data_IF_498894505974
#
_entry.id   IF_498894505974
#
_cell.length_a   1.000
_cell.length_b   1.000
_cell.length_c   1.000
_cell.angle_alpha   90.00
_cell.angle_beta   90.00
_cell.angle_gamma   90.00
#
_symmetry.space_group_name_H-M   'P 1'
#
loop_
_entity.id
_entity.type
_entity.pdbx_description
1 polymer ?
#
# COMPACT_ATOMS: atom_id res chain seq x y z
N UNK A 1 -22.30 -16.09 -22.27
CA UNK A 1 -22.65 -15.42 -21.28
C UNK A 1 -22.18 -13.75 -21.37
N UNK A 2 -23.58 -12.99 -21.98
CA UNK A 2 -23.03 -11.49 -21.60
C UNK A 2 -24.31 -11.00 -21.16
N UNK A 3 -23.93 -10.30 -20.56
CA UNK A 3 -24.85 -10.02 -19.33
C UNK A 3 -25.41 -8.54 -18.81
N UNK A 4 -26.52 -8.26 -18.62
CA UNK A 4 -27.35 -7.21 -17.93
C UNK A 4 -27.03 -5.83 -18.25
N UNK A 5 -26.37 -4.89 -19.36
CA UNK A 5 -26.16 -4.02 -19.07
C UNK A 5 -26.87 -2.93 -20.37
N UNK A 6 -27.50 -4.01 -21.48
CA UNK A 6 -27.93 -3.46 -22.46
C UNK A 6 -29.51 -3.14 -22.37
N UNK A 7 -30.45 -3.96 -21.60
CA UNK A 7 -31.39 -3.68 -21.39
C UNK A 7 -32.64 -2.86 -20.43
N UNK A 8 -31.30 -1.99 -20.01
CA UNK A 8 -32.13 -0.56 -19.17
C UNK A 8 -32.36 0.52 -20.25
N UNK A 9 -31.57 0.52 -21.69
CA UNK A 9 -31.72 1.86 -22.14
C UNK A 9 -32.81 1.83 -22.77
N UNK A 10 -33.23 0.52 -23.41
CA UNK A 10 -34.32 0.41 -24.14
C UNK A 10 -35.79 0.50 -24.28
N UNK A 11 -36.04 0.92 -22.52
CA UNK A 11 -37.18 0.68 -22.15
C UNK A 11 -38.10 2.19 -22.03
N UNK A 12 -37.08 3.30 -22.10
CA UNK A 12 -37.87 4.93 -21.66
C UNK A 12 -38.36 5.57 -22.82
N UNK A 13 -38.74 4.96 -24.00
CA UNK A 13 -39.02 5.71 -24.80
C UNK A 13 -40.62 5.45 -25.60
N UNK A 14 -41.89 5.17 -24.67
CA UNK A 14 -42.60 5.30 -25.05
C UNK A 14 -43.76 5.35 -24.01
N UNK A 15 -43.70 6.64 -23.62
CA UNK A 15 -45.51 7.18 -23.01
C UNK A 15 -45.16 8.14 -21.90
N UNK A 16 -45.72 9.41 -22.33
CA UNK A 16 -46.71 10.07 -21.87
C UNK A 16 -47.06 11.24 -22.51
N UNK A 17 -48.22 11.36 -23.21
CA UNK A 17 -49.12 12.66 -23.23
C UNK A 17 -49.97 12.70 -21.79
N UNK A 18 -49.72 14.19 -21.62
CA UNK A 18 -50.47 14.76 -21.00
C UNK A 18 -51.47 14.12 -19.76
N UNK A 19 -51.08 14.78 -18.37
CA UNK A 19 -52.22 15.74 -17.75
C UNK A 19 -51.96 15.68 -16.09
N UNK A 20 -51.72 16.99 -15.70
CA UNK A 20 -51.85 17.39 -14.07
C UNK A 20 -51.19 17.64 -13.32
N UNK A 21 -50.68 18.63 -13.54
CA UNK A 21 -49.72 19.80 -12.41
C UNK A 21 -49.56 19.82 -10.95
N UNK A 22 -50.65 18.97 -10.39
CA UNK A 22 -50.48 18.79 -9.22
C UNK A 22 -50.23 17.81 -8.04
N UNK A 23 -50.35 16.79 -9.12
CA UNK A 23 -49.39 15.37 -8.47
C UNK A 23 -47.84 15.61 -8.28
N UNK A 24 -47.10 16.40 -8.96
CA UNK A 24 -45.52 16.67 -9.35
C UNK A 24 -45.34 17.61 -8.08
N UNK A 25 -46.17 18.28 -7.07
CA UNK A 25 -45.81 18.95 -6.11
C UNK A 25 -45.92 18.48 -5.22
N UNK A 26 -47.13 17.47 -4.84
CA UNK A 26 -47.14 16.31 -3.41
C UNK A 26 -46.04 15.56 -3.35
N UNK A 27 -45.55 14.64 -4.99
CA UNK A 27 -44.54 14.03 -4.82
C UNK A 27 -43.29 14.45 -4.63
N UNK A 28 -42.81 15.98 -4.86
CA UNK A 28 -41.91 16.28 -4.62
C UNK A 28 -41.75 16.72 -2.88
N UNK A 29 -42.57 17.15 -2.11
CA UNK A 29 -42.25 17.35 -0.65
C UNK A 29 -42.59 16.23 0.57
N UNK A 30 -43.34 15.11 -0.16
CA UNK A 30 -42.84 14.04 0.16
C UNK A 30 -41.54 13.06 -0.13
N UNK A 31 -40.87 13.61 -1.37
CA UNK A 31 -39.70 13.03 -1.16
C UNK A 31 -38.84 13.59 -0.61
N UNK A 32 -38.87 15.21 -0.91
CA UNK A 32 -38.08 15.95 0.45
C UNK A 32 -37.90 15.50 1.73
N UNK A 33 -39.15 15.36 2.20
CA UNK A 33 -39.07 14.96 3.95
C UNK A 33 -38.89 13.74 3.98
N UNK A 34 -38.69 13.08 3.19
CA UNK A 34 -38.35 11.44 3.44
C UNK A 34 -36.82 11.67 3.03
N UNK A 35 -36.26 12.30 2.27
CA UNK A 35 -34.82 12.66 2.67
C UNK A 35 -34.17 13.23 3.47
N UNK A 36 -34.80 14.35 3.88
CA UNK A 36 -34.36 15.27 4.90
C UNK A 36 -34.46 13.78 6.77
N UNK A 37 -35.78 13.49 6.22
CA UNK A 37 -35.81 12.31 7.24
C UNK A 37 -34.34 11.18 7.29
N UNK A 38 -34.23 10.94 5.88
CA UNK A 38 -32.78 9.75 5.70
C UNK A 38 -31.90 10.22 6.09
N UNK A 39 -31.32 11.54 6.04
CA UNK A 39 -30.72 12.26 6.28
C UNK A 39 -30.19 12.75 7.45
N UNK A 40 -31.20 12.70 8.49
CA UNK A 40 -31.50 13.01 10.25
C UNK A 40 -31.31 11.57 10.87
N UNK A 41 -31.62 10.75 9.87
CA UNK A 41 -31.44 9.21 10.68
C UNK A 41 -30.15 8.47 10.25
N UNK A 42 -29.37 8.60 8.82
CA UNK A 42 -27.68 8.82 9.39
C UNK A 42 -27.16 9.25 10.08
N UNK A 43 -27.10 10.65 10.24
CA UNK A 43 -26.74 11.34 11.66
C UNK A 43 -26.74 10.45 13.03
N UNK A 44 -28.06 9.64 13.57
CA UNK A 44 -28.36 8.80 14.60
C UNK A 44 -27.59 7.55 14.82
N UNK A 45 -27.20 6.90 13.51
CA UNK A 45 -26.23 5.68 13.91
C UNK A 45 -25.07 5.97 13.96
N UNK A 46 -24.26 6.54 15.25
CA UNK A 46 -23.10 6.48 15.54
C UNK A 46 -22.68 5.19 15.94
N UNK A 47 -22.45 4.32 14.96
CA UNK A 47 -21.87 2.40 14.95
C UNK A 47 -20.80 2.72 13.73
N UNK A 48 -19.53 3.53 14.25
CA UNK A 48 -18.36 4.00 13.23
C UNK A 48 -18.51 2.56 12.24
N UNK A 49 -18.25 2.96 10.82
CA UNK A 49 -18.12 1.76 10.06
C UNK A 49 -16.97 0.90 10.37
N UNK A 50 -16.93 -0.59 11.17
CA UNK A 50 -15.65 -1.15 11.49
C UNK A 50 -14.62 -0.93 10.21
N UNK A 51 -14.19 -0.31 10.18
CA UNK A 51 -12.76 -0.25 9.33
C UNK A 51 -11.55 -0.58 10.07
N UNK A 52 -11.29 -1.92 10.90
CA UNK A 52 -10.03 -1.94 11.56
C UNK A 52 -9.25 -3.45 11.10
N UNK A 53 -8.43 -3.57 11.40
CA UNK A 53 -7.16 -4.82 11.16
C UNK A 53 -7.16 -4.96 12.90
N UNK A 54 -6.76 -6.02 13.16
CA UNK A 54 -6.28 -6.74 14.36
C UNK A 54 -5.25 -7.16 13.95
N UNK A 55 -3.89 -6.55 15.29
CA UNK A 55 -2.78 -7.31 14.69
C UNK A 55 -2.38 -8.23 16.02
N UNK A 56 -1.83 -9.45 16.03
CA UNK A 56 -1.11 -10.70 16.59
C UNK A 56 -0.76 -9.69 18.06
N UNK A 57 -0.14 -8.24 18.45
CA UNK A 57 0.26 -8.26 19.49
C UNK A 57 -1.25 -7.53 20.32
N UNK A 58 -2.22 -7.66 19.28
CA UNK A 58 -3.27 -7.47 20.37
C UNK A 58 -4.77 -5.91 20.15
N UNK A 59 -3.55 -4.91 19.07
CA UNK A 59 -3.91 -3.85 18.79
C UNK A 59 -4.65 -3.68 17.71
N UNK A 60 -5.36 -2.61 17.52
CA UNK A 60 -6.43 -2.56 16.25
C UNK A 60 -6.03 -1.03 15.36
N UNK A 61 -5.52 -1.06 14.91
CA UNK A 61 -5.26 -0.37 13.63
C UNK A 61 -6.38 0.46 13.29
N UNK A 62 -7.25 1.79 12.89
CA UNK A 62 -8.13 1.91 12.36
C UNK A 62 -7.60 2.20 10.37
N UNK A 63 -7.94 1.62 9.56
CA UNK A 63 -7.92 2.06 8.40
C UNK A 63 -8.36 2.97 7.54
N UNK A 64 -9.22 4.15 8.06
CA UNK A 64 -9.48 5.59 7.60
C UNK A 64 -9.19 6.39 8.08
N UNK A 65 -8.08 6.53 8.95
CA UNK A 65 -7.73 7.38 10.09
C UNK A 65 -7.00 6.94 11.04
N UNK A 66 -5.59 6.21 10.38
CA UNK A 66 -4.53 5.46 11.01
C UNK A 66 -4.04 6.01 12.28
N UNK A 67 -3.81 5.71 13.43
CA UNK A 67 -3.14 6.55 14.79
C UNK A 67 -1.88 5.73 14.55
N UNK A 68 -0.90 6.59 14.47
CA UNK A 68 0.28 5.96 14.78
C UNK A 68 0.77 5.59 15.99
N UNK A 69 0.17 5.75 17.05
CA UNK A 69 0.54 5.04 18.47
C UNK A 69 0.30 3.48 17.90
N UNK A 70 -0.57 2.84 17.38
CA UNK A 70 -1.73 1.52 17.31
C UNK A 70 0.02 0.64 16.38
N UNK A 71 0.81 1.34 15.57
CA UNK A 71 1.64 1.47 14.90
C UNK A 71 2.86 0.65 15.49
N UNK A 72 3.42 -0.76 15.10
CA UNK A 72 4.76 -1.14 15.91
C UNK A 72 5.39 -2.34 14.83
N UNK A 73 6.78 -1.78 14.71
CA UNK A 73 7.66 -2.71 13.66
C UNK A 73 7.38 -4.45 13.59
N UNK A 74 7.19 -4.90 14.80
CA UNK A 74 6.85 -6.25 15.05
C UNK A 74 5.42 -6.79 14.24
N UNK A 75 4.37 -5.58 14.05
CA UNK A 75 2.92 -5.92 13.23
C UNK A 75 3.18 -6.14 11.70
N UNK A 76 3.63 -4.60 11.77
CA UNK A 76 4.43 -4.52 10.14
C UNK A 76 5.47 -5.34 10.02
N UNK A 77 6.27 -6.17 10.39
CA UNK A 77 7.33 -6.99 10.14
C UNK A 77 6.67 -8.46 9.74
N UNK A 78 5.50 -8.96 10.81
CA UNK A 78 5.28 -9.80 10.90
C UNK A 78 4.02 -9.87 9.49
N UNK A 79 3.44 -9.02 9.39
CA UNK A 79 2.47 -9.25 7.87
C UNK A 79 3.25 -8.99 6.96
N UNK A 80 3.98 -8.03 6.53
CA UNK A 80 5.30 -8.38 5.05
C UNK A 80 5.57 -9.66 4.90
N UNK A 81 6.14 -10.09 5.78
CA UNK A 81 7.34 -11.28 5.43
C UNK A 81 6.22 -12.53 5.28
N UNK A 82 4.85 -12.10 4.93
CA UNK A 82 4.43 -13.47 5.01
C UNK A 82 3.13 -13.03 3.47
N UNK A 83 3.38 -11.18 3.28
CA UNK A 83 3.14 -10.61 1.83
C UNK A 83 3.97 -11.60 0.64
N UNK A 84 3.18 -12.22 -0.22
CA UNK A 84 4.04 -12.71 -1.22
C UNK A 84 3.57 -11.75 -2.18
N UNK A 85 5.21 -11.22 -2.89
CA UNK A 85 5.13 -10.61 -4.05
C UNK A 85 4.64 -11.49 -5.50
N UNK A 86 4.60 -10.49 -6.81
CA UNK A 86 4.60 -11.35 -8.16
C UNK A 86 3.40 -12.67 -7.63
N UNK A 87 2.02 -12.21 -6.66
CA UNK A 87 1.29 -13.00 -6.90
C UNK A 87 0.90 -14.45 -6.33
N UNK A 88 2.72 -14.68 -5.68
CA UNK A 88 3.28 -15.91 -5.31
C UNK A 88 3.91 -16.42 -6.24
N UNK A 89 3.48 -16.27 -7.88
CA UNK A 89 4.42 -16.47 -8.99
C UNK A 89 5.61 -16.43 -9.31
N UNK A 90 6.63 -17.30 -7.83
CA UNK A 90 7.81 -17.12 -7.54
C UNK A 90 8.32 -18.73 -8.10
N UNK A 91 9.63 -18.91 -8.06
CA UNK A 91 10.21 -20.19 -7.99
C UNK A 91 10.81 -20.34 -6.29
N UNK A 92 11.13 -21.33 -6.14
CA UNK A 92 11.59 -21.69 -5.12
C UNK A 92 10.63 -22.38 -3.93
N UNK A 93 10.98 -23.04 -2.46
CA UNK A 93 10.20 -23.17 -1.47
C UNK A 93 9.46 -22.29 -0.85
N UNK A 94 9.73 -21.27 -0.83
CA UNK A 94 8.87 -19.90 0.22
C UNK A 94 8.27 -19.18 -1.28
N UNK A 95 7.72 -18.54 -0.59
CA UNK A 95 7.26 -17.01 -1.21
C UNK A 95 8.30 -16.10 -1.33
N UNK A 96 8.82 -15.31 -2.13
CA UNK A 96 9.10 -13.94 -2.34
C UNK A 96 8.66 -12.82 -1.23
N UNK A 97 8.61 -12.32 -0.06
CA UNK A 97 7.37 -11.44 0.80
C UNK A 97 8.07 -10.44 0.46
N UNK A 98 7.10 -9.11 0.42
CA UNK A 98 7.28 -7.76 0.83
C UNK A 98 8.52 -7.29 1.66
N UNK A 99 8.85 -8.24 2.90
CA UNK A 99 9.92 -7.76 4.01
C UNK A 99 11.40 -8.12 3.35
N UNK A 100 11.06 -8.97 2.67
CA UNK A 100 12.73 -9.17 1.16
C UNK A 100 12.88 -8.39 0.83
N UNK A 101 11.70 -7.60 -0.27
CA UNK A 101 12.05 -6.77 -1.22
C UNK A 101 12.40 -5.27 -0.56
N UNK A 102 11.58 -5.12 0.85
CA UNK A 102 12.07 -4.24 1.63
C UNK A 102 13.69 -4.17 1.96
N UNK A 103 14.07 -4.96 2.34
CA UNK A 103 15.50 -5.16 2.28
C UNK A 103 16.26 -4.94 1.38
N UNK A 104 15.88 -6.07 0.08
CA UNK A 104 16.89 -5.21 -1.11
C UNK A 104 16.74 -4.07 -1.21
N UNK A 105 15.56 -3.36 -1.16
CA UNK A 105 15.70 -1.78 -2.46
C UNK A 105 16.66 -0.87 -1.12
N UNK A 106 16.35 -1.75 0.13
CA UNK A 106 17.09 -0.66 1.20
C UNK A 106 18.93 -0.64 0.67
N UNK A 107 18.87 -1.82 0.58
CA UNK A 107 20.29 -2.35 0.44
C UNK A 107 20.90 -1.45 -1.16
N UNK A 108 20.13 -1.68 -2.05
CA UNK A 108 20.13 -0.88 -3.12
C UNK A 108 20.72 1.07 -3.23
N UNK A 109 19.43 0.86 -2.45
CA UNK A 109 19.45 2.62 -1.68
C UNK A 109 21.04 3.20 -1.04
N UNK A 110 21.58 2.00 -0.33
CA UNK A 110 23.35 2.44 0.02
C UNK A 110 23.72 2.15 -1.03
N UNK A 111 23.92 1.49 -1.68
CA UNK A 111 24.87 1.09 -2.69
C UNK A 111 24.77 2.36 -4.07
N UNK A 112 23.49 2.94 -4.43
CA UNK A 112 23.24 3.92 -5.26
C UNK A 112 23.85 5.38 -4.70
N UNK A 113 23.90 5.36 -3.65
CA UNK A 113 23.88 6.63 -2.40
C UNK A 113 23.97 5.92 -1.08
N UNK A 114 25.83 5.95 -1.09
CA UNK A 114 26.78 5.59 0.11
C UNK A 114 26.53 6.93 1.02
N UNK A 115 26.42 7.77 0.99
CA UNK A 115 26.19 8.52 1.84
C UNK A 115 24.72 8.59 2.64
N UNK A 116 23.99 7.85 2.73
CA UNK A 116 22.76 8.25 3.15
C UNK A 116 22.42 7.74 4.63
N UNK A 117 21.59 8.90 5.18
CA UNK A 117 21.62 8.68 6.56
C UNK A 117 21.08 7.32 7.10
N UNK A 118 20.89 7.19 8.36
CA UNK A 118 20.52 6.03 8.67
C UNK A 118 18.81 6.76 8.84
N UNK A 119 18.14 7.39 8.81
CA UNK A 119 16.87 7.95 8.85
C UNK A 119 16.35 8.16 7.24
N UNK A 120 17.36 8.24 6.39
CA UNK A 120 16.96 7.83 4.80
C UNK A 120 16.88 6.44 4.76
N UNK A 121 17.77 5.37 5.00
CA UNK A 121 17.98 4.43 4.68
C UNK A 121 16.70 3.64 5.49
N UNK A 122 16.01 4.26 6.42
CA UNK A 122 15.02 3.60 7.58
C UNK A 122 13.77 3.73 6.82
N UNK A 123 13.89 4.96 6.47
CA UNK A 123 12.38 5.19 4.91
C UNK A 123 12.73 4.22 3.81
N UNK A 124 13.84 3.94 3.47
CA UNK A 124 13.86 3.32 2.08
C UNK A 124 13.41 1.63 2.74
N UNK A 125 13.63 1.26 4.11
CA UNK A 125 13.51 -0.01 4.03
C UNK A 125 11.73 0.21 4.50
N UNK A 126 11.53 0.92 5.28
CA UNK A 126 9.40 1.19 5.36
C UNK A 126 8.55 1.56 4.13
N UNK A 127 8.95 1.83 2.46
CA UNK A 127 8.63 2.24 1.77
C UNK A 127 7.84 1.75 1.47
N UNK A 128 7.03 0.37 1.50
CA UNK A 128 5.93 -0.54 1.48
C UNK A 128 5.60 -0.87 2.29
N UNK A 129 5.40 -0.34 3.66
CA UNK A 129 5.33 -1.23 5.02
C UNK A 129 3.47 -0.72 4.80
N UNK A 130 3.26 -0.04 4.04
CA UNK A 130 1.87 -0.22 4.10
C UNK A 130 0.70 -1.42 3.91
N UNK A 131 1.57 -1.87 3.29
CA UNK A 131 1.11 -2.96 2.68
C UNK A 131 0.84 -4.35 3.79
N UNK A 132 1.49 -4.40 4.89
CA UNK A 132 0.90 -5.14 6.00
C UNK A 132 -0.83 -5.24 6.55
N UNK A 133 -1.23 -4.20 5.69
CA UNK A 133 -2.19 -3.97 6.30
C UNK A 133 -3.68 -3.95 5.05
N UNK A 134 -2.58 -3.06 3.73
CA UNK A 134 -3.61 -3.21 2.32
C UNK A 134 -2.98 -4.01 1.22
N UNK A 135 -2.45 -5.14 2.17
CA UNK A 135 -2.09 -6.15 0.69
C UNK A 135 -0.66 -5.64 -0.46
N UNK A 136 -0.01 -6.41 -0.98
CA UNK A 136 0.58 -6.26 -2.32
C UNK A 136 -0.08 -5.78 -3.47
N UNK A 137 -0.43 -5.29 -3.94
CA UNK A 137 -0.85 -4.80 -5.35
C UNK A 137 0.14 -4.96 -6.37
N UNK A 138 0.00 -5.21 -7.51
CA UNK A 138 0.61 -4.98 -8.79
C UNK A 138 0.02 -3.52 -9.16
N UNK A 139 1.73 -2.93 -9.35
CA UNK A 139 1.53 -1.57 -10.06
C UNK A 139 0.51 -1.54 -10.99
N UNK A 140 -0.08 -2.02 -11.89
CA UNK A 140 -1.09 -2.36 -13.27
C UNK A 140 -2.35 -1.60 -11.62
N UNK A 141 -2.52 -2.82 -11.12
CA UNK A 141 -3.94 -2.62 -10.43
C UNK A 141 -4.01 -1.10 -9.35
N UNK A 142 -2.94 -0.89 -8.53
CA UNK A 142 -2.72 0.30 -8.26
C UNK A 142 -3.46 1.39 -8.83
N UNK A 143 -2.90 1.93 -10.36
CA UNK A 143 -3.22 2.34 -11.13
C UNK A 143 -4.47 2.40 -11.55
N UNK A 144 -4.84 1.46 -11.28
CA UNK A 144 -6.92 1.07 -12.05
C UNK A 144 -7.77 1.62 -10.22
N UNK A 145 -7.09 1.85 -9.20
CA UNK A 145 -8.09 1.84 -8.22
C UNK A 145 -8.57 3.18 -7.55
N UNK A 146 -7.96 4.02 -8.69
CA UNK A 146 -7.80 5.35 -8.41
C UNK A 146 -7.49 6.37 -7.74
N UNK A 147 -7.99 8.04 -7.11
CA UNK A 147 -7.57 8.85 -6.54
C UNK A 147 -7.39 7.97 -4.63
N UNK A 148 -9.28 7.90 -4.25
CA UNK A 148 -9.43 7.42 -2.59
C UNK A 148 -8.01 6.43 -1.99
N UNK A 149 -7.94 5.32 -2.98
CA UNK A 149 -6.89 4.31 -3.24
C UNK A 149 -5.21 5.38 -2.53
N UNK A 150 -5.01 6.11 -3.31
CA UNK A 150 -3.86 7.11 -3.00
C UNK A 150 -3.42 7.89 -1.75
N UNK A 151 -4.86 8.31 -1.25
CA UNK A 151 -5.18 9.46 0.02
C UNK A 151 -4.96 8.31 0.64
N UNK A 152 -5.33 6.70 0.77
CA UNK A 152 -5.07 6.17 2.04
C UNK A 152 -4.24 5.69 2.16
N UNK A 153 -3.25 5.42 1.26
CA UNK A 153 -1.97 4.97 1.03
C UNK A 153 -0.82 5.92 1.92
N UNK A 154 -1.16 7.31 1.54
CA UNK A 154 -0.17 7.78 1.92
C UNK A 154 -0.66 8.47 3.75
N UNK A 155 -2.07 8.34 3.68
CA UNK A 155 -2.28 8.79 5.56
C UNK A 155 -1.75 7.80 6.28
N UNK A 156 -1.75 6.20 5.81
CA UNK A 156 -0.37 5.17 6.31
C UNK A 156 0.70 5.40 6.38
N UNK A 157 1.54 5.58 5.28
CA UNK A 157 2.80 6.19 4.84
C UNK A 157 3.13 7.12 5.97
N UNK A 158 2.18 8.38 6.28
CA UNK A 158 2.60 9.03 7.25
C UNK A 158 2.15 8.86 8.50
N UNK A 159 1.14 8.05 9.20
CA UNK A 159 1.35 7.31 10.69
C UNK A 159 2.15 6.60 11.11
N UNK A 160 3.33 5.97 10.10
CA UNK A 160 4.37 4.83 10.24
C UNK A 160 5.51 5.55 10.26
N UNK A 161 5.48 6.68 9.66
CA UNK A 161 6.84 7.59 9.68
C UNK A 161 6.81 8.51 10.62
N UNK A 162 5.37 9.16 11.51
CA UNK A 162 5.55 9.75 12.95
C UNK A 162 6.19 8.67 13.78
N UNK A 163 5.36 7.33 13.54
CA UNK A 163 5.68 6.02 14.99
C UNK A 163 6.91 6.41 15.25
N UNK A 164 7.68 6.57 13.63
CA UNK A 164 9.21 6.32 14.05
C UNK A 164 9.90 7.74 14.11
N UNK A 165 9.53 8.70 14.20
CA UNK A 165 10.00 9.75 14.54
C UNK A 165 10.70 10.21 12.98
N UNK A 166 10.11 9.85 11.70
CA UNK A 166 10.28 10.45 10.35
C UNK A 166 9.84 11.26 10.15
N UNK A 167 10.63 12.16 9.43
CA UNK A 167 9.18 13.07 8.41
C UNK A 167 8.15 12.58 7.79
N UNK A 168 7.50 12.91 8.11
CA UNK A 168 6.03 12.87 8.00
C UNK A 168 5.55 12.56 5.91
N UNK A 169 6.15 13.04 5.20
CA UNK A 169 6.31 12.60 4.43
C UNK A 169 8.07 12.13 3.67
N UNK A 170 8.45 11.46 2.53
CA UNK A 170 9.50 11.43 2.40
C UNK A 170 9.78 12.12 0.98
N UNK A 171 11.27 12.70 1.21
CA UNK A 171 11.37 14.33 1.03
C UNK A 171 11.88 14.04 -0.56
N UNK A 172 11.59 14.80 -1.62
CA UNK A 172 11.13 13.97 -2.90
C UNK A 172 12.75 13.50 -3.59
N UNK A 173 13.68 13.92 -3.40
CA UNK A 173 14.97 13.76 -3.44
C UNK A 173 15.16 11.86 -3.49
N UNK A 174 14.72 11.58 -1.83
CA UNK A 174 14.79 10.67 -1.54
C UNK A 174 13.72 10.01 -2.02
N UNK A 175 12.16 10.00 -2.24
CA UNK A 175 11.44 9.07 -3.08
C UNK A 175 11.86 9.00 -4.17
N UNK A 176 12.10 9.93 -5.30
CA UNK A 176 12.98 9.30 -6.43
C UNK A 176 13.55 8.11 -6.38
N UNK A 177 15.05 8.31 -5.37
CA UNK A 177 16.25 7.24 -5.22
C UNK A 177 15.44 5.86 -4.70
N UNK A 178 14.52 5.92 -3.82
CA UNK A 178 13.60 4.64 -3.36
C UNK A 178 12.95 4.26 -4.81
N UNK A 179 12.09 4.83 -5.51
CA UNK A 179 11.81 4.49 -6.60
C UNK A 179 12.67 3.50 -7.44
N UNK A 180 13.66 4.54 -7.99
CA UNK A 180 14.27 3.92 -8.55
C UNK A 180 14.99 2.45 -8.23
N UNK A 181 15.71 2.65 -7.07
CA UNK A 181 16.05 1.02 -6.26
C UNK A 181 15.21 0.09 -6.07
N UNK A 182 13.25 0.39 -5.83
CA UNK A 182 12.50 -0.54 -6.22
C UNK A 182 12.53 -1.03 -7.38
N UNK A 183 12.64 -0.10 -8.50
CA UNK A 183 12.35 -0.81 -9.89
C UNK A 183 13.34 -1.69 -10.32
N UNK A 184 14.82 -0.97 -9.57
CA UNK A 184 15.95 -2.29 -10.24
C UNK A 184 16.10 -3.61 -9.53
N UNK A 185 15.45 -3.59 -7.45
CA UNK A 185 14.90 -4.54 -7.01
C UNK A 185 14.20 -5.50 -8.41
N UNK A 186 13.22 -5.24 -8.48
CA UNK A 186 12.06 -5.92 -9.62
C UNK A 186 12.80 -6.43 -10.52
N UNK A 187 13.70 -5.48 -11.35
CA UNK A 187 14.63 -6.42 -12.36
C UNK A 187 14.94 -7.64 -12.13
N UNK A 188 15.53 -8.00 -10.96
CA UNK A 188 16.10 -9.20 -9.90
C UNK A 188 15.23 -9.96 -9.98
N UNK A 189 14.08 -9.31 -8.88
CA UNK A 189 13.01 -10.37 -8.52
C UNK A 189 12.40 -11.29 -9.94
N UNK A 190 12.49 -10.72 -11.33
CA UNK A 190 11.61 -10.87 -12.25
C UNK A 190 12.46 -12.05 -13.08
N UNK A 191 14.18 -11.50 -12.93
CA UNK A 191 15.27 -12.22 -13.62
C UNK A 191 15.39 -13.49 -12.78
N UNK A 192 15.23 -13.74 -11.17
CA UNK A 192 16.30 -14.77 -10.99
C UNK A 192 14.84 -15.32 -10.15
N UNK A 193 13.58 -14.68 -9.99
CA UNK A 193 12.82 -16.22 -9.55
C UNK A 193 11.61 -15.45 -10.03
N UNK A 194 10.88 -14.66 -10.70
CA UNK A 194 9.58 -14.67 -11.71
C UNK A 194 9.29 -14.61 -13.17
N UNK A 195 10.39 -15.68 -13.87
CA UNK A 195 10.59 -16.35 -14.51
C UNK A 195 10.81 -15.73 -16.07
N UNK A 196 10.84 -13.88 -16.13
CA UNK A 196 10.96 -12.86 -16.93
C UNK A 196 12.25 -13.39 -17.62
N UNK A 197 12.68 -13.44 -18.97
CA UNK A 197 13.84 -12.99 -19.74
C UNK A 197 14.61 -11.71 -19.44
N UNK A 198 15.93 -11.43 -19.37
CA UNK A 198 16.33 -10.32 -18.87
C UNK A 198 15.98 -9.27 -20.11
N UNK A 199 15.88 -10.06 -21.24
CA UNK A 199 15.18 -8.67 -22.28
C UNK A 199 13.62 -8.15 -22.19
N UNK A 200 12.90 -8.90 -21.68
CA UNK A 200 11.38 -8.63 -20.75
C UNK A 200 11.37 -7.67 -19.93
N UNK A 201 12.76 -8.04 -18.96
CA UNK A 201 13.03 -7.22 -17.43
C UNK A 201 13.51 -6.06 -18.13
N UNK A 202 14.39 -5.44 -18.94
CA UNK A 202 14.99 -5.18 -19.52
C UNK A 202 14.05 -4.02 -20.09
N UNK A 203 12.74 -4.44 -20.78
CA UNK A 203 11.96 -3.28 -21.29
C UNK A 203 10.99 -3.27 -19.81
N UNK A 204 10.65 -3.46 -19.24
CA UNK A 204 9.50 -3.10 -18.32
C UNK A 204 10.33 -2.27 -17.14
N UNK A 205 11.67 -2.97 -16.41
CA UNK A 205 12.03 -2.37 -15.29
C UNK A 205 13.58 -1.57 -15.39
N UNK A 206 14.15 -1.05 -14.52
CA UNK A 206 15.38 -0.22 -14.14
C UNK A 206 16.50 -1.35 -14.22
N UNK A 207 17.23 -1.70 -15.41
CA UNK A 207 18.62 -2.30 -15.89
C UNK A 207 19.32 -1.91 -14.23
N UNK A 208 20.15 -3.27 -13.37
CA UNK A 208 20.97 -2.64 -12.71
C UNK A 208 21.89 -2.06 -12.86
N UNK A 209 22.67 -1.21 -12.42
CA UNK A 209 23.90 -0.43 -12.53
C UNK A 209 25.21 -1.23 -12.62
N UNK A 210 26.30 -1.27 -13.35
CA UNK A 210 27.30 -2.50 -13.39
C UNK A 210 28.09 -2.23 -11.74
N UNK A 211 28.37 -3.43 -10.98
CA UNK A 211 28.99 -3.69 -9.65
C UNK A 211 28.24 -3.84 -8.71
N UNK A 212 26.42 -4.05 -9.28
CA UNK A 212 25.69 -3.96 -8.05
C UNK A 212 25.13 -5.66 -8.21
N UNK A 213 25.48 -6.21 -7.52
CA UNK A 213 25.23 -7.51 -7.21
C UNK A 213 24.03 -8.31 -6.62
N UNK A 214 23.30 -8.88 -6.53
CA UNK A 214 22.36 -9.19 -5.89
C UNK A 214 21.38 -10.52 -6.04
N UNK A 215 21.70 -11.11 -5.31
CA UNK A 215 20.86 -12.59 -5.08
C UNK A 215 19.58 -12.88 -4.60
N UNK A 216 18.45 -12.91 -5.31
CA UNK A 216 17.42 -13.30 -4.54
C UNK A 216 17.27 -15.14 -4.16
N UNK A 217 17.40 -15.12 -3.05
CA UNK A 217 17.41 -16.12 -1.96
C UNK A 217 15.72 -15.91 -1.21
N UNK A 218 14.35 -16.42 -2.06
CA UNK A 218 13.75 -16.56 -0.39
C UNK A 218 13.34 -16.80 0.42
N UNK A 219 13.42 -16.47 1.42
CA UNK A 219 13.30 -17.05 2.88
C UNK A 219 12.32 -17.53 3.58
N UNK A 220 12.01 -18.03 4.70
CA UNK A 220 11.04 -18.43 5.52
C UNK A 220 9.88 -17.77 6.09
N UNK A 221 9.14 -17.26 5.95
CA UNK A 221 8.31 -16.34 6.88
C UNK A 221 8.96 -15.63 7.44
N UNK A 222 9.20 -16.64 9.20
CA UNK A 222 9.98 -16.45 10.02
C UNK A 222 11.16 -15.82 10.28
N UNK A 223 12.00 -16.12 9.26
CA UNK A 223 13.69 -15.37 8.91
C UNK A 223 13.49 -13.98 8.03
N UNK A 224 12.40 -13.40 7.48
CA UNK A 224 12.69 -12.74 6.52
C UNK A 224 11.94 -11.74 7.78
N UNK A 225 10.88 -12.16 8.52
CA UNK A 225 10.69 -11.05 9.95
C UNK A 225 11.66 -10.29 10.74
N UNK A 226 12.55 -11.75 11.08
CA UNK A 226 13.70 -11.62 11.83
C UNK A 226 14.94 -10.17 11.05
N UNK A 227 14.66 -10.78 10.10
CA UNK A 227 15.93 -10.09 9.46
C UNK A 227 14.94 -8.21 9.38
N UNK A 228 13.87 -8.28 9.23
CA UNK A 228 13.34 -6.90 9.00
C UNK A 228 13.33 -6.03 10.04
N UNK A 229 13.19 -6.47 11.42
CA UNK A 229 13.09 -6.34 12.76
C UNK A 229 14.44 -5.93 12.99
N UNK A 230 15.73 -6.44 12.79
CA UNK A 230 17.35 -6.56 13.00
C UNK A 230 17.40 -5.64 12.41
N UNK A 231 17.07 -5.38 11.40
CA UNK A 231 17.50 -4.41 9.98
C UNK A 231 16.98 -2.78 10.29
N UNK A 232 15.93 -2.61 11.21
CA UNK A 232 15.25 -1.95 11.13
C UNK A 232 15.79 -1.21 12.70
N UNK A 233 16.22 -1.92 13.91
CA UNK A 233 16.57 -2.04 15.26
C UNK A 233 17.67 -1.13 15.25
N UNK A 234 18.32 -2.08 14.39
CA UNK A 234 19.81 -1.67 13.86
C UNK A 234 20.40 0.28 13.12
N UNK A 235 19.27 0.78 12.33
CA UNK A 235 18.65 1.63 12.10
C UNK A 235 18.44 2.63 13.14
N UNK A 236 17.72 2.14 13.77
CA UNK A 236 16.95 3.13 14.84
C UNK A 236 17.98 3.55 15.97
N UNK A 237 18.63 2.48 16.10
CA UNK A 237 19.94 2.62 17.42
C UNK A 237 21.32 3.66 16.80
N UNK A 238 21.54 3.44 15.05
CA UNK A 238 22.06 4.54 14.23
C UNK A 238 22.08 6.11 14.67
N UNK A 239 20.18 6.28 14.07
CA UNK A 239 19.35 7.33 14.06
C UNK A 239 19.63 8.28 15.44
N UNK A 240 19.32 6.88 16.41
CA UNK A 240 19.36 7.77 17.98
C UNK A 240 20.60 7.80 18.66
N UNK A 241 21.56 7.53 18.09
CA UNK A 241 22.93 7.75 18.49
C UNK A 241 23.40 8.84 18.19
N UNK A 242 22.81 9.49 16.28
CA UNK A 242 23.41 10.44 16.12
C UNK A 242 22.43 12.01 16.55
N UNK A 243 21.10 11.52 16.83
CA UNK A 243 20.66 13.02 17.57
C UNK A 243 21.40 13.24 19.18
N UNK A 244 22.25 12.47 19.89
CA UNK A 244 22.50 12.24 21.03
C UNK A 244 23.49 12.65 21.35
N UNK A 245 24.93 13.06 20.23
CA UNK A 245 25.80 13.04 19.77
C UNK A 245 25.89 14.46 19.46
#
# INVERSE_FOLDING_TARGET
MRSLLYYIWAHNKSNTSEHSLGGQLVAQAVWSDNLARAVLKNSKTNGQNRAWQRMLSGRRLDLIDPSPLDIEIEDIAHGLARVARWNGQTTGDFAFSVAQHSLVVEQICGFLKPNLSAQERMMALLHDAPEFVIGDMISPFKNALGVDYRVFEDKLERAIHIRFGLPAKTPAPLKKLIKKADRICAWFEATQIAGFSVTEANALFVKPPEGLEIEIAPLPPNLAQVEMVERFDGLLREYDGVVKG
#
